data_IF_349747871502
#
_entry.id   IF_349747871502
#
_cell.length_a   1.000
_cell.length_b   1.000
_cell.length_c   1.000
_cell.angle_alpha   90.00
_cell.angle_beta   90.00
_cell.angle_gamma   90.00
#
_symmetry.space_group_name_H-M   'P 1'
#
loop_
_entity.id
_entity.type
_entity.pdbx_description
1 polymer ?
#
# COMPACT_ATOMS: atom_id res chain seq x y z
N UNK A 1 2.77 -23.42 -9.71
CA UNK A 1 2.13 -23.30 -11.65
C UNK A 1 0.41 -23.55 -11.29
N UNK A 2 -0.32 -22.41 -11.65
CA UNK A 2 -1.81 -22.79 -11.66
C UNK A 2 -2.09 -23.01 -13.16
N UNK A 3 -2.95 -22.96 -13.07
CA UNK A 3 -3.90 -22.83 -14.80
C UNK A 3 -4.61 -21.40 -14.60
N UNK A 4 -4.51 -20.78 -15.89
CA UNK A 4 -5.04 -19.75 -15.70
C UNK A 4 -7.03 -19.38 -14.93
N UNK A 5 -7.32 -21.00 -15.93
CA UNK A 5 -8.88 -20.76 -14.67
C UNK A 5 -8.60 -20.80 -13.24
N UNK A 6 -7.83 -21.30 -12.46
CA UNK A 6 -7.82 -21.18 -11.22
C UNK A 6 -7.28 -20.28 -10.25
N UNK A 7 -7.16 -19.17 -11.48
CA UNK A 7 -7.16 -17.84 -10.80
C UNK A 7 -7.67 -17.01 -10.00
N UNK A 8 -7.69 -16.46 -8.93
CA UNK A 8 -8.92 -15.92 -8.26
C UNK A 8 -8.23 -14.36 -7.66
N UNK A 9 -9.28 -13.74 -7.18
CA UNK A 9 -8.79 -12.62 -6.43
C UNK A 9 -7.81 -12.67 -5.13
N UNK A 10 -6.80 -11.38 -5.57
CA UNK A 10 -5.60 -12.01 -4.56
C UNK A 10 -4.60 -13.29 -4.85
N UNK A 11 -4.31 -13.69 -6.15
CA UNK A 11 -3.58 -15.01 -6.57
C UNK A 11 -2.65 -13.84 -6.57
N UNK A 12 -1.30 -14.21 -5.93
CA UNK A 12 -0.13 -13.38 -6.78
C UNK A 12 0.55 -14.47 -8.17
N UNK A 13 0.83 -13.50 -8.94
CA UNK A 13 1.38 -14.59 -10.35
C UNK A 13 2.53 -13.33 -10.54
N UNK A 14 3.71 -14.44 -11.06
CA UNK A 14 4.99 -13.56 -11.72
C UNK A 14 4.84 -13.51 -12.91
N UNK A 15 4.76 -12.94 -13.86
CA UNK A 15 5.17 -12.23 -15.26
C UNK A 15 5.73 -11.26 -15.94
N UNK A 16 6.48 -11.72 -16.73
CA UNK A 16 8.20 -10.61 -17.36
C UNK A 16 8.64 -10.14 -15.81
N UNK A 17 9.28 -11.01 -15.38
CA UNK A 17 10.19 -10.66 -13.92
C UNK A 17 9.47 -9.58 -13.11
N UNK A 18 7.61 -9.22 -12.91
CA UNK A 18 7.28 -8.79 -12.48
C UNK A 18 6.20 -9.76 -11.29
N UNK A 19 5.70 -9.02 -10.10
CA UNK A 19 4.74 -9.81 -9.39
C UNK A 19 3.80 -8.23 -9.66
N UNK A 20 2.46 -9.50 -9.60
CA UNK A 20 0.97 -9.05 -9.80
C UNK A 20 0.04 -9.72 -8.98
N UNK A 21 -0.72 -8.86 -7.95
CA UNK A 21 -2.18 -9.37 -7.53
C UNK A 21 -3.17 -9.33 -8.65
N UNK A 22 -4.05 -10.01 -8.87
CA UNK A 22 -5.23 -10.52 -9.14
C UNK A 22 -6.02 -10.18 -8.59
N UNK A 23 -6.98 -8.78 -9.06
CA UNK A 23 -7.74 -7.60 -8.30
C UNK A 23 -8.80 -7.64 -9.04
N UNK A 24 -9.35 -8.59 -9.78
CA UNK A 24 -10.64 -8.73 -10.40
C UNK A 24 -10.48 -9.97 -11.72
N UNK A 25 -11.56 -10.82 -11.85
CA UNK A 25 -11.69 -11.65 -12.80
C UNK A 25 -12.75 -12.23 -13.28
N UNK A 26 -12.69 -12.55 -14.70
CA UNK A 26 -14.31 -12.66 -15.66
C UNK A 26 -13.80 -13.60 -15.94
N UNK A 27 -14.28 -15.24 -16.15
CA UNK A 27 -14.49 -16.36 -17.36
C UNK A 27 -15.40 -15.63 -18.23
N UNK A 28 -14.90 -15.69 -19.28
CA UNK A 28 -15.33 -15.34 -20.77
C UNK A 28 -15.64 -16.50 -21.85
N UNK A 29 -16.72 -16.67 -21.77
CA UNK A 29 -17.15 -18.21 -22.93
C UNK A 29 -18.03 -17.03 -24.18
N UNK A 30 -17.55 -16.57 -24.90
CA UNK A 30 -18.13 -16.19 -26.61
C UNK A 30 -18.75 -17.61 -27.30
N UNK A 31 -19.72 -17.08 -27.73
CA UNK A 31 -20.35 -17.79 -28.56
C UNK A 31 -19.90 -18.40 -29.59
N UNK A 32 -18.90 -17.77 -29.99
CA UNK A 32 -17.51 -18.34 -31.00
C UNK A 32 -15.98 -18.04 -31.26
N UNK A 33 -15.70 -18.93 -30.80
CA UNK A 33 -14.03 -19.01 -30.22
C UNK A 33 -13.44 -19.54 -28.70
N UNK A 34 -12.48 -19.51 -28.44
CA UNK A 34 -11.91 -20.09 -27.64
C UNK A 34 -12.47 -19.30 -26.34
N UNK A 35 -12.68 -19.87 -24.99
CA UNK A 35 -12.78 -19.54 -23.65
C UNK A 35 -11.35 -18.92 -23.04
N UNK A 36 -11.99 -17.71 -22.54
CA UNK A 36 -10.66 -17.01 -22.44
C UNK A 36 -10.94 -16.59 -20.34
N UNK A 37 -10.15 -16.45 -20.13
CA UNK A 37 -9.99 -15.61 -18.76
C UNK A 37 -9.28 -14.17 -19.05
N UNK A 38 -10.53 -12.84 -18.46
CA UNK A 38 -9.81 -11.73 -18.25
C UNK A 38 -9.84 -11.31 -17.22
N UNK A 39 -8.41 -11.32 -16.56
CA UNK A 39 -8.27 -10.51 -15.27
C UNK A 39 -7.37 -8.96 -15.20
N UNK A 40 -7.47 -8.63 -14.12
CA UNK A 40 -7.35 -6.96 -13.76
C UNK A 40 -6.26 -7.28 -12.99
N UNK A 41 -4.87 -7.39 -13.40
CA UNK A 41 -4.04 -7.15 -12.22
C UNK A 41 -3.04 -6.35 -11.61
N UNK A 42 -2.75 -6.00 -10.70
CA UNK A 42 -2.41 -5.01 -10.04
C UNK A 42 -0.49 -5.32 -9.93
N UNK A 43 -0.04 -4.38 -10.00
CA UNK A 43 1.76 -4.53 -10.08
C UNK A 43 1.89 -4.31 -8.52
N UNK A 44 2.54 -5.07 -8.18
CA UNK A 44 3.01 -5.00 -6.86
C UNK A 44 4.02 -3.11 -6.60
N UNK A 45 4.43 -3.17 -7.11
CA UNK A 45 5.43 -2.02 -6.60
C UNK A 45 5.21 -1.08 -7.19
N UNK A 46 4.78 -0.73 -8.55
CA UNK A 46 4.35 0.35 -9.61
C UNK A 46 2.59 0.50 -8.68
N UNK A 47 2.06 -0.35 -8.21
CA UNK A 47 0.82 -0.20 -8.15
C UNK A 47 -0.60 -0.19 -8.81
N UNK A 48 0.42 0.26 -10.69
CA UNK A 48 -1.16 0.30 -11.48
C UNK A 48 -1.25 -1.25 -12.16
N UNK A 49 -2.70 -0.88 -12.96
CA UNK A 49 -3.53 -1.91 -12.99
C UNK A 49 -3.45 -2.26 -14.33
N UNK A 50 -3.37 -3.25 -15.08
CA UNK A 50 -3.46 -3.76 -16.57
C UNK A 50 -4.61 -4.76 -16.31
N UNK A 51 -4.98 -4.82 -17.55
CA UNK A 51 -6.13 -6.27 -18.32
C UNK A 51 -5.39 -6.82 -18.92
N UNK A 52 -5.22 -8.18 -18.63
CA UNK A 52 -4.60 -9.27 -19.16
C UNK A 52 -5.94 -10.68 -19.79
N UNK A 53 -5.69 -11.13 -20.79
CA UNK A 53 -6.40 -12.04 -21.25
C UNK A 53 -5.44 -13.50 -21.19
N UNK A 54 -5.84 -14.86 -20.67
CA UNK A 54 -5.58 -15.58 -20.42
C UNK A 54 -6.53 -16.65 -20.94
N UNK A 55 -5.63 -18.06 -22.05
CA UNK A 55 -6.49 -18.42 -22.76
C UNK A 55 -6.42 -20.04 -21.45
N UNK A 56 -7.85 -20.83 -21.57
CA UNK A 56 -7.94 -21.98 -20.81
C UNK A 56 -6.84 -22.83 -20.84
N UNK A 57 -6.37 -23.16 -19.52
CA UNK A 57 -5.22 -24.28 -19.66
C UNK A 57 -4.09 -23.67 -19.45
N UNK A 58 -3.80 -22.37 -20.10
CA UNK A 58 -2.48 -21.54 -19.85
C UNK A 58 -1.84 -21.45 -18.54
N UNK A 59 -0.52 -21.65 -18.05
CA UNK A 59 0.52 -22.30 -17.23
C UNK A 59 0.48 -20.45 -16.31
N UNK A 60 0.55 -20.37 -15.30
CA UNK A 60 1.26 -18.99 -14.48
C UNK A 60 1.87 -19.38 -13.74
N UNK A 61 2.85 -18.69 -13.58
CA UNK A 61 3.93 -19.01 -12.77
C UNK A 61 2.87 -18.33 -11.06
N UNK A 62 2.56 -19.00 -10.23
CA UNK A 62 2.04 -18.43 -9.05
C UNK A 62 2.51 -18.40 -7.87
N UNK A 63 3.25 -17.44 -7.14
CA UNK A 63 3.77 -17.10 -6.31
C UNK A 63 2.97 -17.14 -5.01
N UNK A 64 3.48 -18.14 -3.93
CA UNK A 64 2.67 -18.16 -2.66
C UNK A 64 3.18 -16.92 -1.46
N UNK A 65 2.58 -16.29 -0.90
CA UNK A 65 3.14 -15.04 -0.31
C UNK A 65 2.65 -15.29 0.84
N UNK A 66 3.75 -14.94 1.99
CA UNK A 66 3.15 -14.81 3.23
C UNK A 66 3.38 -13.21 3.52
N UNK A 67 2.53 -12.94 4.86
CA UNK A 67 2.40 -11.58 5.26
C UNK A 67 3.02 -11.49 6.85
N UNK A 68 3.70 -10.63 7.42
CA UNK A 68 3.93 -10.81 8.78
C UNK A 68 4.03 -9.20 9.08
N UNK A 69 3.68 -9.01 10.32
CA UNK A 69 3.73 -7.45 10.91
C UNK A 69 5.71 -7.26 11.10
N UNK A 70 5.75 -6.46 10.68
CA UNK A 70 7.13 -5.92 10.74
C UNK A 70 7.47 -4.10 11.42
N UNK A 71 8.36 -3.99 12.58
CA UNK A 71 8.32 -2.44 12.74
C UNK A 71 9.15 -1.53 12.14
N UNK A 72 9.00 -0.66 12.37
CA UNK A 72 10.04 0.29 11.63
C UNK A 72 10.88 0.75 12.83
N UNK A 73 12.17 0.95 12.84
CA UNK A 73 12.99 1.17 13.61
C UNK A 73 13.80 2.44 13.30
N UNK A 74 14.29 2.50 12.35
CA UNK A 74 15.17 4.10 12.13
C UNK A 74 15.89 3.38 10.42
N UNK A 75 15.84 4.67 10.02
CA UNK A 75 16.55 4.72 8.83
C UNK A 75 18.25 4.45 8.90
N UNK A 76 18.71 3.69 8.11
CA UNK A 76 20.14 3.43 7.28
C UNK A 76 20.71 3.80 6.36
N UNK A 77 20.74 5.31 6.15
CA UNK A 77 21.46 5.40 4.53
C UNK A 77 20.23 5.45 3.93
N UNK A 78 19.80 5.09 2.72
CA UNK A 78 18.80 5.04 1.92
C UNK A 78 17.98 3.96 1.94
N UNK A 79 18.12 3.15 3.21
CA UNK A 79 17.42 1.94 3.59
C UNK A 79 16.58 2.04 5.24
N UNK A 80 15.52 1.84 5.17
CA UNK A 80 14.30 1.53 6.38
C UNK A 80 15.03 0.22 7.07
N UNK A 81 15.26 0.16 8.14
CA UNK A 81 15.76 -0.94 8.84
C UNK A 81 14.19 -1.54 9.81
N UNK A 82 13.68 -2.63 9.60
CA UNK A 82 12.56 -3.07 9.90
C UNK A 82 12.71 -4.22 10.53
N UNK A 83 11.80 -4.28 11.88
CA UNK A 83 12.18 -5.70 12.58
C UNK A 83 11.19 -6.66 12.57
N UNK A 84 11.50 -8.24 12.28
CA UNK A 84 9.95 -8.70 12.27
C UNK A 84 9.65 -9.34 14.12
N UNK A 85 8.65 -9.00 13.85
CA UNK A 85 7.82 -9.08 15.66
C UNK A 85 8.13 -10.24 16.21
N UNK A 86 7.97 -11.91 15.15
CA UNK A 86 7.80 -12.91 15.40
C UNK A 86 9.27 -13.16 15.77
N UNK A 87 10.55 -13.11 15.19
CA UNK A 87 11.30 -13.67 15.23
C UNK A 87 12.72 -12.83 15.73
N UNK A 88 12.03 -11.34 15.20
CA UNK A 88 13.35 -9.93 16.07
C UNK A 88 14.39 -10.01 14.98
N UNK A 89 14.75 -10.21 14.20
CA UNK A 89 15.62 -10.22 13.34
C UNK A 89 15.43 -8.90 12.34
N UNK A 90 16.36 -8.30 12.06
CA UNK A 90 16.44 -6.71 11.53
C UNK A 90 16.62 -7.15 10.09
N UNK A 91 16.07 -6.36 9.04
CA UNK A 91 15.89 -6.07 8.02
C UNK A 91 15.60 -4.69 6.56
N UNK A 92 16.52 -4.73 6.07
CA UNK A 92 16.30 -3.18 5.18
C UNK A 92 15.43 -3.69 4.14
N UNK A 93 14.57 -2.52 3.92
CA UNK A 93 13.55 -2.16 3.24
C UNK A 93 13.92 -0.89 2.36
N UNK A 94 14.16 -1.29 1.18
CA UNK A 94 14.45 -0.24 0.47
C UNK A 94 13.34 0.84 0.49
N UNK A 95 12.90 2.16 0.18
CA UNK A 95 12.25 2.99 -0.10
C UNK A 95 10.65 2.85 -1.25
N UNK A 96 11.80 1.97 -1.81
CA UNK A 96 10.10 1.37 -3.36
C UNK A 96 9.26 0.61 -3.41
N UNK A 97 10.03 -0.14 -2.28
CA UNK A 97 9.01 -1.51 -1.76
C UNK A 97 7.89 -1.14 -0.46
N UNK A 98 8.02 0.08 0.26
CA UNK A 98 7.30 0.60 0.78
C UNK A 98 6.32 1.58 0.40
N UNK A 99 4.71 0.75 0.10
CA UNK A 99 3.63 1.75 0.12
C UNK A 99 3.30 2.48 1.46
N UNK A 100 3.22 4.12 1.36
CA UNK A 100 2.46 4.91 2.20
C UNK A 100 3.96 5.37 2.72
N UNK A 101 5.21 5.19 2.51
CA UNK A 101 6.37 5.29 3.36
C UNK A 101 6.10 6.77 3.35
N UNK A 102 5.46 7.86 3.17
CA UNK A 102 5.51 9.17 3.79
C UNK A 102 4.72 9.26 4.75
N UNK A 103 4.35 8.41 5.02
CA UNK A 103 3.24 8.47 6.47
C UNK A 103 3.82 7.55 7.63
N UNK A 104 5.34 7.00 7.57
CA UNK A 104 5.98 6.26 8.23
C UNK A 104 6.76 6.43 9.41
N UNK A 105 6.67 6.28 10.76
CA UNK A 105 7.44 7.13 11.80
C UNK A 105 7.74 5.72 12.48
N UNK A 106 9.11 6.11 13.03
CA UNK A 106 9.32 5.34 14.17
C UNK A 106 8.72 4.52 15.46
N UNK A 107 8.78 2.90 15.30
CA UNK A 107 7.95 2.22 16.28
C UNK A 107 6.27 1.56 15.39
N UNK A 108 6.60 2.64 14.25
CA UNK A 108 5.31 2.02 13.66
C UNK A 108 5.34 0.32 12.89
N UNK A 109 3.84 -0.51 13.45
CA UNK A 109 4.07 -1.88 12.68
C UNK A 109 3.61 -1.96 11.41
N UNK A 110 3.99 -2.13 9.96
CA UNK A 110 3.46 -2.43 8.71
C UNK A 110 3.22 -4.03 8.71
N UNK A 111 2.51 -4.41 7.96
CA UNK A 111 2.57 -5.74 7.24
C UNK A 111 3.69 -5.75 6.08
N UNK A 112 4.54 -6.56 5.83
CA UNK A 112 5.62 -7.05 5.36
C UNK A 112 5.17 -8.21 4.44
N UNK A 113 4.88 -7.98 3.05
CA UNK A 113 4.66 -9.73 2.38
C UNK A 113 6.08 -10.19 1.67
N UNK A 114 6.36 -11.45 1.80
CA UNK A 114 7.25 -11.82 1.12
C UNK A 114 6.91 -13.34 0.31
N UNK A 115 7.68 -13.81 -0.19
CA UNK A 115 7.93 -14.88 -1.44
C UNK A 115 7.99 -16.02 -0.28
N UNK A 116 7.17 -16.89 -0.02
CA UNK A 116 6.98 -18.18 0.92
C UNK A 116 7.99 -19.18 0.53
N UNK A 117 8.81 -19.21 -0.35
CA UNK A 117 9.72 -19.73 -1.25
C UNK A 117 10.75 -19.87 -1.05
N UNK A 118 11.29 -18.41 -0.99
CA UNK A 118 12.65 -17.55 -1.10
C UNK A 118 12.58 -16.67 -0.03
N UNK A 119 12.15 -16.57 0.91
CA UNK A 119 11.65 -15.69 1.89
C UNK A 119 12.05 -14.25 1.13
N UNK A 120 12.08 -14.25 0.28
CA UNK A 120 12.74 -12.80 -0.29
C UNK A 120 11.50 -11.80 -0.14
N UNK A 121 11.82 -10.48 0.33
CA UNK A 121 10.84 -9.30 0.68
C UNK A 121 9.94 -8.82 -0.68
N UNK A 122 8.90 -9.04 -1.10
CA UNK A 122 8.21 -8.02 -1.99
C UNK A 122 7.71 -6.88 -2.19
N UNK A 123 6.98 -6.28 -0.86
CA UNK A 123 6.62 -5.63 -0.35
C UNK A 123 6.31 -5.06 1.18
N UNK A 124 6.41 -3.92 1.58
CA UNK A 124 6.17 -3.31 2.83
C UNK A 124 4.48 -2.76 2.60
N UNK A 125 4.14 -2.69 3.70
CA UNK A 125 2.44 -1.55 2.93
C UNK A 125 2.11 -1.30 4.43
N UNK A 126 1.97 0.09 4.69
CA UNK A 126 1.20 0.22 6.31
C UNK A 126 -0.12 0.39 5.89
N UNK A 127 -0.43 0.18 7.26
CA UNK A 127 -2.06 0.25 7.73
C UNK A 127 -2.59 1.46 7.08
N UNK A 128 -4.09 1.19 6.44
CA UNK A 128 -4.65 1.68 5.38
C UNK A 128 -5.08 3.37 6.01
N UNK A 129 -5.17 3.31 7.41
CA UNK A 129 -5.45 4.60 8.13
C UNK A 129 -4.26 4.99 9.03
N UNK A 130 -3.00 6.05 9.48
CA UNK A 130 -2.76 6.20 10.52
C UNK A 130 -3.36 7.24 11.29
N UNK A 131 -2.84 6.89 12.74
CA UNK A 131 -2.64 8.41 13.09
C UNK A 131 -1.30 9.55 13.07
N UNK A 132 -1.50 10.67 12.79
CA UNK A 132 0.06 11.09 12.86
C UNK A 132 -0.82 12.83 13.35
N UNK A 133 0.62 13.63 14.80
CA UNK A 133 0.26 14.76 15.12
C UNK A 133 1.27 15.37 14.06
N UNK A 134 -0.27 16.71 14.15
CA UNK A 134 0.11 18.08 13.04
C UNK A 134 1.51 18.80 13.66
N UNK A 135 2.40 19.02 13.08
CA UNK A 135 3.88 19.65 13.75
C UNK A 135 3.47 21.36 12.95
N UNK A 136 3.18 21.37 11.93
CA UNK A 136 2.84 22.99 11.20
C UNK A 136 2.00 22.92 10.43
N UNK A 137 1.23 24.01 10.77
CA UNK A 137 -0.33 24.61 9.56
C UNK A 137 -0.46 25.92 10.38
N UNK A 138 -0.26 26.89 8.92
CA UNK A 138 -1.21 28.05 8.87
C UNK A 138 -2.53 28.39 9.84
N UNK A 139 -2.45 28.97 10.41
CA UNK A 139 -3.90 29.55 11.39
C UNK A 139 -5.02 29.90 10.25
N UNK A 140 -6.01 29.06 10.51
CA UNK A 140 -6.89 29.56 9.30
C UNK A 140 -7.82 30.90 9.62
N UNK A 141 -7.35 31.57 8.10
CA UNK A 141 -7.96 32.98 8.10
C UNK A 141 -9.39 32.74 8.74
N UNK A 142 -9.62 33.45 9.59
CA UNK A 142 -11.11 34.34 9.38
C UNK A 142 -12.07 35.06 8.87
N UNK A 143 -12.84 34.55 8.28
CA UNK A 143 -13.38 35.06 6.53
C UNK A 143 -13.34 34.52 5.63
N UNK A 144 -13.46 33.34 5.45
CA UNK A 144 -13.29 32.25 4.51
C UNK A 144 -14.75 31.04 4.45
N UNK A 145 -15.99 31.50 4.32
CA UNK A 145 -16.75 30.96 4.38
C UNK A 145 -16.95 30.22 3.09
N UNK A 146 -16.09 29.29 2.89
CA UNK A 146 -16.43 28.31 1.50
C UNK A 146 -16.20 27.27 2.95
N UNK A 147 -17.50 26.64 2.61
CA UNK A 147 -17.72 25.35 3.33
C UNK A 147 -16.38 24.02 3.06
N UNK A 148 -15.79 24.26 2.33
CA UNK A 148 -14.29 22.82 1.45
C UNK A 148 -13.35 23.15 1.77
N UNK A 149 -12.57 24.66 2.11
CA UNK A 149 -11.68 25.15 1.98
C UNK A 149 -10.40 24.34 2.88
N UNK A 150 -9.66 23.78 2.20
CA UNK A 150 -7.87 23.24 3.17
C UNK A 150 -7.40 23.55 3.02
N UNK A 151 -6.31 23.70 4.19
CA UNK A 151 -5.12 24.19 4.19
C UNK A 151 -3.95 23.08 4.30
N UNK A 152 -2.63 23.65 3.86
CA UNK A 152 -1.29 22.46 4.15
C UNK A 152 -1.70 22.42 5.56
N UNK A 153 -0.89 21.41 5.71
CA UNK A 153 -0.54 20.55 7.15
C UNK A 153 0.86 19.95 7.33
N UNK A 154 1.32 19.92 8.17
CA UNK A 154 2.92 19.18 7.52
C UNK A 154 2.28 18.28 9.06
N UNK A 155 2.39 16.92 8.90
CA UNK A 155 2.70 16.08 9.96
C UNK A 155 4.14 15.30 10.66
N UNK A 156 4.11 14.35 11.89
CA UNK A 156 5.65 14.05 12.12
C UNK A 156 6.26 13.36 11.47
N UNK A 157 5.63 12.21 10.51
CA UNK A 157 6.92 11.76 9.34
C UNK A 157 6.71 12.86 8.51
N UNK A 158 6.82 14.27 8.29
CA UNK A 158 7.52 15.03 7.79
C UNK A 158 6.25 15.08 6.34
N UNK A 159 5.43 14.14 6.11
CA UNK A 159 4.44 14.47 5.12
C UNK A 159 3.80 15.69 5.34
N UNK A 160 3.17 15.96 3.90
CA UNK A 160 2.06 17.57 3.97
C UNK A 160 0.80 16.81 3.60
N UNK A 161 -0.36 16.89 4.13
CA UNK A 161 -1.61 16.60 4.00
C UNK A 161 -2.58 18.23 4.21
N UNK A 162 -3.67 17.79 3.41
CA UNK A 162 -4.94 18.96 3.07
C UNK A 162 -5.63 18.49 4.18
N UNK A 163 -5.78 19.93 5.46
CA UNK A 163 -6.62 19.32 6.06
C UNK A 163 -7.75 20.87 6.27
N UNK A 164 -8.68 20.45 7.09
CA UNK A 164 -10.09 21.80 7.32
C UNK A 164 -9.05 22.77 8.06
N UNK A 165 -9.27 23.80 7.68
CA UNK A 165 -9.39 25.14 8.43
C UNK A 165 -8.69 25.29 10.15
N UNK A 166 -10.08 24.06 10.41
CA UNK A 166 -10.37 23.87 12.32
C UNK A 166 -9.08 23.50 12.67
N UNK A 167 -8.44 22.51 11.79
CA UNK A 167 -6.94 21.69 12.44
C UNK A 167 -5.70 22.59 12.94
N UNK A 168 -5.50 22.62 14.15
CA UNK A 168 -4.17 23.25 14.76
C UNK A 168 -3.15 22.42 14.89
N UNK A 169 -1.72 23.01 15.06
CA UNK A 169 -0.51 22.54 15.32
C UNK A 169 -0.95 21.73 16.50
N UNK A 170 -0.20 20.39 16.72
CA UNK A 170 -0.47 19.83 18.08
C UNK A 170 -1.60 18.66 17.77
N UNK A 171 -2.50 19.08 16.99
CA UNK A 171 -3.91 18.28 17.10
C UNK A 171 -3.38 16.88 16.48
N UNK A 172 -4.11 15.88 16.42
CA UNK A 172 -3.43 14.46 16.01
C UNK A 172 -4.43 13.92 15.08
N UNK A 173 -4.35 14.04 13.85
CA UNK A 173 -5.12 13.94 12.59
C UNK A 173 -5.35 12.18 12.25
N UNK A 174 -6.64 11.04 11.51
CA UNK A 174 -6.37 9.98 10.76
C UNK A 174 -6.06 10.15 9.25
N UNK A 175 -5.47 9.99 8.69
CA UNK A 175 -5.09 10.12 6.98
C UNK A 175 -5.00 8.82 6.69
N UNK A 176 -6.05 8.74 5.24
CA UNK A 176 -5.80 7.21 4.52
C UNK A 176 -4.38 7.34 3.95
N UNK A 177 -3.65 6.69 4.23
CA UNK A 177 -2.49 6.41 3.95
C UNK A 177 -1.69 5.89 1.86
N UNK A 178 -3.45 5.19 1.40
CA UNK A 178 -3.41 5.38 0.13
C UNK A 178 -3.39 6.42 -0.80
N UNK A 179 -3.74 7.14 -0.40
CA UNK A 179 -4.13 8.68 -0.98
C UNK A 179 -3.54 9.84 -0.64
N UNK A 180 -3.07 9.71 0.65
CA UNK A 180 -2.81 10.91 1.65
C UNK A 180 -4.18 11.90 2.16
N UNK A 181 -5.20 11.63 2.04
CA UNK A 181 -6.19 12.15 2.62
C UNK A 181 -6.56 11.93 3.77
N UNK A 182 -6.93 13.34 4.07
CA UNK A 182 -7.77 13.58 5.78
C UNK A 182 -8.91 12.94 5.67
N UNK A 183 -8.65 11.88 6.82
CA UNK A 183 -10.35 11.01 7.31
C UNK A 183 -10.76 11.63 8.63
N UNK A 184 -10.15 12.28 9.79
CA UNK A 184 -10.97 12.78 10.40
C UNK A 184 -9.55 13.38 11.53
N UNK A 185 -10.40 14.09 12.59
CA UNK A 185 -9.37 14.54 13.77
C UNK A 185 -9.79 13.54 15.15
N UNK A 186 -9.01 13.34 15.44
CA UNK A 186 -8.38 12.12 16.58
C UNK A 186 -9.07 13.00 18.24
N UNK A 187 -10.02 12.12 18.97
CA UNK A 187 -10.16 12.62 19.67
C UNK A 187 -9.60 12.59 21.07
N UNK A 188 -8.81 13.30 22.01
CA UNK A 188 -8.14 12.92 22.75
C UNK A 188 -9.11 12.25 23.71
#
# INVERSE_FOLDING_TARGET
MINAQDIKIGTAIRMDGKLYFCIDFLHVKPGKGNTFMRTKLKDVVNAYVLERRFNIGEKLEDVRVERRPYQYLYMAGADYIFMNQETFDQVPIGKELITGVDFLIEGMVIDVVSDASTETILYGELPVKVQLKVTYTEPGLKGDTATNTLKPATVESGATVRVPLFINEGETIEIDTRDGSYVGRVKA
#
